data_IF_586075997327
#
_entry.id   IF_586075997327
#
_cell.length_a   1.000
_cell.length_b   1.000
_cell.length_c   1.000
_cell.angle_alpha   90.00
_cell.angle_beta   90.00
_cell.angle_gamma   90.00
#
_symmetry.space_group_name_H-M   'P 1'
#
loop_
_entity.id
_entity.type
_entity.pdbx_description
1 polymer ?
#
# COMPACT_ATOMS: atom_id res chain seq x y z
N UNK A 1 6.81 -9.13 -0.94
CA UNK A 1 5.13 -8.88 -0.06
C UNK A 1 4.10 -9.71 -0.87
N UNK A 2 3.56 -9.20 -1.99
CA UNK A 2 2.58 -10.22 -2.38
C UNK A 2 2.30 -11.92 -2.02
N UNK A 3 3.79 -12.53 -2.54
CA UNK A 3 3.65 -14.10 -1.83
C UNK A 3 4.03 -14.15 0.02
N UNK A 4 4.43 -13.75 0.05
CA UNK A 4 4.03 -13.46 1.84
C UNK A 4 2.73 -13.31 2.19
N UNK A 5 1.88 -12.87 1.68
CA UNK A 5 0.79 -12.36 1.92
C UNK A 5 -0.25 -13.63 0.92
N UNK A 6 -0.05 -14.64 0.29
CA UNK A 6 -0.46 -15.40 -0.90
C UNK A 6 -1.47 -14.51 -1.19
N UNK A 7 -1.09 -13.61 -2.06
CA UNK A 7 -1.71 -12.19 -3.05
C UNK A 7 -3.76 -12.15 -2.35
N UNK A 8 -3.28 -12.04 -0.59
CA UNK A 8 -4.56 -11.62 -0.18
C UNK A 8 -4.25 -10.21 0.25
N UNK A 9 -5.28 -9.43 -0.02
CA UNK A 9 -5.37 -8.21 0.13
C UNK A 9 -5.51 -7.94 2.08
N UNK A 10 -4.78 -7.54 2.65
CA UNK A 10 -4.71 -7.23 4.16
C UNK A 10 -5.76 -6.32 4.73
N UNK A 11 -6.10 -5.57 3.78
CA UNK A 11 -7.61 -4.83 4.81
C UNK A 11 -8.38 -5.23 4.44
N UNK A 12 -8.86 -6.23 3.39
CA UNK A 12 -10.27 -7.17 2.87
C UNK A 12 -10.46 -8.43 3.27
N UNK A 13 -8.93 -8.97 3.01
CA UNK A 13 -8.90 -10.31 3.02
C UNK A 13 -9.18 -10.85 1.29
N UNK A 14 -9.61 -10.35 0.74
CA UNK A 14 -9.84 -10.74 -1.04
C UNK A 14 -8.52 -10.96 -1.48
N UNK A 15 -9.08 -11.73 -2.37
CA UNK A 15 -7.95 -12.37 -3.21
C UNK A 15 -7.67 -10.92 -4.24
N UNK A 16 -6.56 -10.95 -4.60
CA UNK A 16 -5.87 -9.79 -5.43
C UNK A 16 -5.29 -10.72 -6.84
N UNK A 17 -6.62 -11.35 -7.38
CA UNK A 17 -6.24 -12.21 -8.83
C UNK A 17 -6.52 -11.19 -10.17
N UNK A 18 -7.10 -9.89 -9.83
CA UNK A 18 -6.99 -9.03 -11.47
C UNK A 18 -5.57 -9.21 -12.02
N UNK A 19 -5.87 -8.88 -13.24
CA UNK A 19 -4.94 -8.68 -14.01
C UNK A 19 -4.21 -6.55 -14.05
N UNK A 20 -2.88 -6.84 -14.55
CA UNK A 20 -2.65 -5.19 -14.06
C UNK A 20 -3.33 -4.36 -15.04
N UNK A 21 -4.00 -2.88 -13.60
CA UNK A 21 -4.74 -1.87 -13.75
C UNK A 21 -6.26 -2.32 -13.43
N UNK A 22 -6.70 -3.53 -13.37
CA UNK A 22 -8.20 -4.01 -12.97
C UNK A 22 -8.06 -3.56 -11.19
N UNK A 23 -9.49 -3.77 -11.07
CA UNK A 23 -9.66 -3.23 -9.47
C UNK A 23 -9.17 -3.97 -8.47
N UNK A 24 -9.14 -5.31 -8.80
CA UNK A 24 -8.87 -6.92 -7.78
C UNK A 24 -7.12 -7.03 -8.70
N UNK A 25 -6.26 -6.01 -9.39
CA UNK A 25 -5.10 -6.29 -9.11
C UNK A 25 -4.11 -5.98 -7.93
N UNK A 26 -3.26 -6.67 -8.03
CA UNK A 26 -1.98 -6.54 -6.93
C UNK A 26 -1.21 -5.59 -6.51
N UNK A 27 -1.38 -4.55 -5.60
CA UNK A 27 -0.57 -3.33 -5.27
C UNK A 27 -0.16 -3.71 -3.65
N UNK A 28 1.42 -3.25 -3.68
CA UNK A 28 2.09 -3.06 -2.63
C UNK A 28 1.56 -1.34 -2.26
N UNK A 29 1.62 -1.44 -0.76
CA UNK A 29 1.25 0.18 -0.52
C UNK A 29 2.10 0.13 0.64
N UNK A 30 2.76 1.74 1.36
CA UNK A 30 3.46 1.58 2.37
C UNK A 30 2.26 1.84 3.61
N UNK A 31 2.19 1.54 4.70
CA UNK A 31 1.24 1.13 5.73
C UNK A 31 1.41 3.25 6.40
N UNK A 32 2.37 2.96 6.84
CA UNK A 32 2.90 4.48 6.96
C UNK A 32 3.45 4.95 5.58
N UNK A 33 2.58 6.10 5.41
CA UNK A 33 3.70 7.29 4.21
C UNK A 33 4.78 7.37 4.09
N UNK A 34 6.09 6.90 3.47
CA UNK A 34 7.18 7.06 3.96
C UNK A 34 7.74 8.45 3.49
N UNK A 35 7.09 9.75 2.67
CA UNK A 35 7.30 10.81 2.70
C UNK A 35 8.35 11.13 2.73
N UNK A 36 9.16 10.30 1.71
CA UNK A 36 10.76 10.77 1.63
C UNK A 36 11.20 9.94 2.71
N UNK A 37 11.32 9.28 3.55
CA UNK A 37 12.24 8.78 4.54
C UNK A 37 12.52 7.02 4.07
N UNK A 38 13.28 6.81 3.66
CA UNK A 38 14.30 6.14 3.14
C UNK A 38 13.85 4.86 3.95
N UNK A 39 14.00 4.46 5.38
CA UNK A 39 13.79 3.82 5.86
C UNK A 39 12.19 2.92 6.35
N UNK A 40 11.88 3.82 6.25
CA UNK A 40 9.89 3.55 5.95
C UNK A 40 9.55 2.89 4.56
N UNK A 41 10.32 3.33 3.34
CA UNK A 41 9.95 2.65 2.07
C UNK A 41 10.42 1.72 2.29
N UNK A 42 12.32 1.43 2.45
CA UNK A 42 12.86 -0.13 2.47
C UNK A 42 11.79 -1.12 3.12
N UNK A 43 11.41 -0.50 4.42
CA UNK A 43 10.39 -1.67 5.64
C UNK A 43 9.71 -2.62 5.20
N UNK A 44 10.25 -4.30 5.25
CA UNK A 44 9.02 -4.65 4.86
C UNK A 44 8.05 -4.78 5.71
N UNK A 45 8.13 -4.44 7.10
CA UNK A 45 6.92 -4.42 7.90
C UNK A 45 6.08 -3.16 7.90
N UNK A 46 6.46 -2.26 7.03
CA UNK A 46 5.83 -1.14 6.31
C UNK A 46 4.75 -1.43 5.54
N UNK A 47 5.08 -2.36 4.77
CA UNK A 47 4.47 -2.59 3.41
C UNK A 47 3.65 -3.68 3.10
N UNK A 48 2.67 -3.98 2.75
CA UNK A 48 1.38 -4.38 2.80
C UNK A 48 0.40 -4.84 1.39
N UNK A 49 -0.17 -5.96 1.07
CA UNK A 49 -0.29 -6.55 -0.15
C UNK A 49 -2.02 -5.46 0.19
N UNK A 50 -2.45 -5.12 -1.33
CA UNK A 50 -3.74 -4.57 -1.17
C UNK A 50 -4.37 -4.79 -2.49
N UNK A 51 -5.49 -4.76 -2.83
CA UNK A 51 -5.86 -4.63 -3.98
C UNK A 51 -5.94 -3.25 -4.84
N UNK A 52 -5.87 -3.17 -6.32
CA UNK A 52 -5.71 -1.50 -6.98
C UNK A 52 -7.31 -0.88 -6.63
N UNK A 53 -7.89 -1.31 -5.82
CA UNK A 53 -8.92 -0.69 -5.75
C UNK A 53 -9.58 -0.06 -4.53
N UNK A 54 -9.25 -0.88 -3.31
CA UNK A 54 -8.59 -0.63 -2.34
C UNK A 54 -7.65 0.45 -1.47
N UNK A 55 -6.10 0.70 -2.86
CA UNK A 55 -5.02 1.58 -2.91
C UNK A 55 -6.01 3.07 -2.52
N UNK A 56 -6.57 2.81 -4.21
CA UNK A 56 -6.80 4.00 -4.91
C UNK A 56 -7.61 5.02 -4.61
N UNK A 57 -8.73 4.24 -3.18
CA UNK A 57 -10.07 4.80 -2.77
C UNK A 57 -9.72 4.82 -1.40
N UNK A 58 -9.46 4.06 -0.38
CA UNK A 58 -9.57 4.12 1.11
C UNK A 58 -8.18 4.43 1.52
N UNK A 59 -7.21 3.57 0.94
CA UNK A 59 -5.71 4.18 1.43
C UNK A 59 -5.60 5.76 0.71
N UNK A 60 -5.60 5.73 -0.62
CA UNK A 60 -5.30 7.20 -0.99
C UNK A 60 -5.96 8.29 -0.33
N UNK A 61 -6.93 8.02 0.02
CA UNK A 61 -8.13 9.34 1.32
C UNK A 61 -7.54 9.25 2.65
N UNK A 62 -6.57 8.19 3.33
CA UNK A 62 -6.05 8.33 4.42
C UNK A 62 -4.95 8.77 4.20
N UNK A 63 -4.09 8.82 3.10
CA UNK A 63 -3.05 9.54 2.67
C UNK A 63 -2.79 10.80 2.75
N UNK A 64 -4.47 11.03 2.18
CA UNK A 64 -4.35 12.74 1.77
C UNK A 64 -4.84 13.41 3.03
N UNK A 65 -4.89 12.65 4.13
CA UNK A 65 -5.18 13.05 5.36
C UNK A 65 -4.41 13.43 6.47
N UNK A 66 -3.22 12.70 5.73
CA UNK A 66 -1.79 12.66 6.45
C UNK A 66 -0.96 13.83 6.08
N UNK A 67 -1.44 14.40 5.04
CA UNK A 67 -0.35 15.25 4.28
C UNK A 67 0.72 16.66 4.85
N UNK A 68 -0.26 17.01 5.83
CA UNK A 68 0.36 17.54 6.67
C UNK A 68 2.02 16.88 7.22
N UNK A 69 2.58 15.65 7.10
CA UNK A 69 3.54 15.05 7.60
C UNK A 69 4.13 15.32 6.49
N UNK A 70 5.38 16.10 6.45
CA UNK A 70 6.85 15.93 5.65
C UNK A 70 7.94 15.48 5.92
N UNK A 71 8.06 14.43 5.32
CA UNK A 71 9.75 13.75 5.14
C UNK A 71 10.54 14.48 4.27
N UNK A 72 11.81 13.92 4.40
CA UNK A 72 13.12 14.62 4.31
C UNK A 72 13.74 13.17 3.18
N UNK A 73 14.04 13.66 1.99
CA UNK A 73 14.81 12.40 1.74
C UNK A 73 16.74 12.67 1.94
N UNK A 74 16.67 11.43 3.12
CA UNK A 74 17.85 11.74 4.05
C UNK A 74 18.78 10.67 2.69
#
# INVERSE_FOLDING_TARGET
MLIRDNYTCQRTFRLCSGRPGEPDSAVVNHIVPHRGNEALFWDPANLQTVTKQVHDSLIQAEEQDSRHQQGVWT
#
